data_IF_604442638908
#
_entry.id   IF_604442638908
#
_cell.length_a   1.000
_cell.length_b   1.000
_cell.length_c   1.000
_cell.angle_alpha   90.00
_cell.angle_beta   90.00
_cell.angle_gamma   90.00
#
_symmetry.space_group_name_H-M   'P 1'
#
loop_
_entity.id
_entity.type
_entity.pdbx_description
1 polymer ?
#
# COMPACT_ATOMS: atom_id res chain seq x y z
N UNK A 1 -0.96 -16.61 20.35
CA UNK A 1 -0.77 -15.13 21.36
C UNK A 1 -2.02 -14.35 22.09
N UNK A 2 -3.09 -15.11 22.01
CA UNK A 2 -4.43 -14.80 21.99
C UNK A 2 -5.37 -14.99 23.72
N UNK A 3 -4.35 -16.26 24.40
CA UNK A 3 -4.73 -16.41 25.60
C UNK A 3 -4.53 -15.77 26.81
N UNK A 4 -3.41 -14.38 26.52
CA UNK A 4 -3.07 -14.05 27.72
C UNK A 4 -3.59 -12.51 27.96
N UNK A 5 -5.11 -12.13 27.25
CA UNK A 5 -5.30 -10.66 27.37
C UNK A 5 -6.75 -11.39 28.29
N UNK A 6 -7.31 -11.97 28.17
CA UNK A 6 -8.52 -12.59 29.12
C UNK A 6 -8.59 -12.77 30.39
N UNK A 7 -7.45 -13.15 31.02
CA UNK A 7 -6.81 -13.43 32.34
C UNK A 7 -6.30 -12.38 32.93
N UNK A 8 -5.76 -11.64 32.44
CA UNK A 8 -5.57 -10.27 33.25
C UNK A 8 -6.63 -9.57 33.75
N UNK A 9 -7.74 -9.51 32.76
CA UNK A 9 -9.09 -8.34 32.79
C UNK A 9 -10.18 -8.78 34.01
N UNK A 10 -10.10 -10.54 33.98
CA UNK A 10 -10.93 -11.20 34.98
C UNK A 10 -10.38 -10.70 36.59
N UNK A 11 -8.67 -10.63 36.76
CA UNK A 11 -7.63 -10.65 37.69
C UNK A 11 -8.38 -9.10 38.27
N UNK A 12 -8.39 -8.23 37.63
CA UNK A 12 -8.21 -6.54 37.88
C UNK A 12 -9.78 -6.42 38.17
N UNK A 13 -10.90 -7.25 38.11
CA UNK A 13 -12.54 -7.02 38.41
C UNK A 13 -12.26 -7.07 39.91
N UNK A 14 -11.73 -8.04 40.50
CA UNK A 14 -12.02 -8.56 42.24
C UNK A 14 -11.10 -8.16 43.05
N UNK A 15 -10.11 -6.45 42.70
CA UNK A 15 -9.45 -6.12 43.94
C UNK A 15 -9.39 -4.33 43.93
N UNK A 16 -10.60 -4.09 43.77
CA UNK A 16 -11.07 -2.73 43.86
C UNK A 16 -12.16 -2.65 44.49
N UNK A 17 -12.66 -3.07 46.13
CA UNK A 17 -13.42 -2.01 46.10
C UNK A 17 -13.16 -1.02 47.30
N UNK A 18 -12.13 0.14 47.71
CA UNK A 18 -12.02 0.68 48.04
C UNK A 18 -9.87 1.61 47.32
N UNK A 19 -11.04 3.12 47.25
CA UNK A 19 -9.72 4.10 47.57
C UNK A 19 -9.36 4.41 46.19
N UNK A 20 -10.06 5.59 45.80
CA UNK A 20 -10.35 6.75 45.38
C UNK A 20 -8.49 6.89 44.23
N UNK A 21 -8.32 6.71 42.71
CA UNK A 21 -7.56 7.43 41.81
C UNK A 21 -8.10 7.70 40.29
N UNK A 22 -8.55 8.40 40.30
CA UNK A 22 -9.28 8.74 38.55
C UNK A 22 -8.59 9.10 37.92
N UNK A 23 -7.33 9.59 37.90
CA UNK A 23 -6.49 10.69 37.00
C UNK A 23 -5.21 9.75 36.25
N UNK A 24 -4.80 8.50 37.07
CA UNK A 24 -3.56 7.28 36.23
C UNK A 24 -4.20 6.68 35.23
N UNK A 25 -5.69 6.48 35.50
CA UNK A 25 -6.52 5.28 34.40
C UNK A 25 -6.71 5.84 33.11
N UNK A 26 -7.19 7.28 32.84
CA UNK A 26 -7.24 7.58 31.75
C UNK A 26 -5.83 7.98 31.10
N UNK A 27 -5.09 8.23 31.55
CA UNK A 27 -3.21 8.88 31.64
C UNK A 27 -2.59 7.69 30.82
N UNK A 28 -3.00 6.08 31.04
CA UNK A 28 -2.37 4.80 31.04
C UNK A 28 -2.79 4.35 29.26
N UNK A 29 -4.33 4.61 29.41
CA UNK A 29 -5.18 4.17 27.94
C UNK A 29 -5.36 5.40 27.13
N UNK A 30 -4.61 6.49 27.31
CA UNK A 30 -4.65 7.92 26.19
C UNK A 30 -3.15 7.12 25.47
N UNK A 31 -2.07 6.48 26.39
CA UNK A 31 -0.84 6.23 26.20
C UNK A 31 -0.55 5.13 25.14
N UNK A 32 -1.77 4.13 25.55
CA UNK A 32 -1.58 2.85 24.51
C UNK A 32 -2.15 3.61 22.95
N UNK A 33 -3.20 4.57 23.15
CA UNK A 33 -3.78 4.76 22.04
C UNK A 33 -2.98 5.59 21.65
N UNK A 34 -2.05 6.68 22.12
CA UNK A 34 -0.77 7.56 21.37
C UNK A 34 0.20 6.51 20.72
N UNK A 35 0.33 5.05 20.97
CA UNK A 35 1.42 4.33 20.76
C UNK A 35 1.03 3.77 19.73
N UNK A 36 -0.44 3.36 19.16
CA UNK A 36 -0.88 2.96 18.29
C UNK A 36 -0.67 3.26 17.18
N UNK A 37 -0.51 4.55 16.60
CA UNK A 37 -0.70 5.22 15.59
C UNK A 37 0.58 5.63 14.46
N UNK A 38 1.81 4.84 15.00
CA UNK A 38 2.40 4.65 13.91
C UNK A 38 3.00 3.29 13.31
N UNK A 39 2.38 2.45 13.37
CA UNK A 39 2.79 0.57 12.71
C UNK A 39 4.12 1.21 11.48
N UNK A 40 5.20 0.87 12.08
CA UNK A 40 6.27 1.05 10.71
C UNK A 40 6.02 -0.78 9.67
N UNK A 41 5.61 0.04 8.40
CA UNK A 41 5.14 -0.81 7.24
C UNK A 41 6.55 -1.21 6.31
N UNK A 42 7.11 -2.46 5.84
CA UNK A 42 7.72 -2.17 4.47
C UNK A 42 6.43 -2.02 2.74
N UNK A 43 6.79 -1.09 2.33
CA UNK A 43 5.74 -1.25 1.39
C UNK A 43 7.19 -1.48 -0.26
N UNK A 44 6.64 -2.50 -1.14
CA UNK A 44 7.38 -2.74 -2.43
C UNK A 44 6.16 -2.41 -3.50
N UNK A 45 6.64 -1.66 -3.73
CA UNK A 45 6.18 -1.66 -5.32
C UNK A 45 6.24 -1.97 -6.53
N UNK A 46 5.51 -2.23 -7.64
CA UNK A 46 6.02 -3.38 -9.12
C UNK A 46 5.32 -2.19 -9.96
N UNK A 47 5.80 -1.31 -10.70
CA UNK A 47 5.16 -0.83 -11.58
C UNK A 47 5.18 -1.79 -12.76
N UNK A 48 3.85 -1.57 -13.68
CA UNK A 48 4.19 -2.14 -15.12
C UNK A 48 4.75 -0.71 -16.20
N UNK A 49 5.49 -0.69 -16.55
CA UNK A 49 6.66 -0.57 -17.57
C UNK A 49 6.53 -1.15 -18.69
N UNK A 50 5.45 -1.56 -19.28
CA UNK A 50 5.14 -1.96 -20.76
C UNK A 50 4.78 -1.03 -21.54
N UNK A 51 4.67 -1.32 -23.36
CA UNK A 51 4.50 -0.39 -24.33
C UNK A 51 2.76 -0.42 -24.05
N UNK A 52 2.28 -0.61 -23.12
CA UNK A 52 0.70 -0.67 -23.05
C UNK A 52 0.49 0.21 -22.31
N UNK A 53 1.59 0.65 -21.15
CA UNK A 53 1.23 1.60 -20.28
C UNK A 53 1.20 3.02 -21.08
N UNK A 54 1.53 3.20 -22.38
CA UNK A 54 1.51 4.43 -23.31
C UNK A 54 0.12 5.14 -23.37
N UNK A 55 -1.10 4.04 -23.51
CA UNK A 55 -2.20 3.92 -23.22
C UNK A 55 -3.17 5.15 -22.60
N UNK A 56 -3.85 5.93 -23.40
CA UNK A 56 -4.49 7.02 -22.02
C UNK A 56 -6.40 7.18 -22.46
N UNK A 57 -6.06 5.50 -21.52
CA UNK A 57 -8.44 5.06 -21.82
C UNK A 57 -8.56 5.35 -20.21
N UNK A 58 -7.32 6.52 -19.56
CA UNK A 58 -7.63 6.99 -17.74
C UNK A 58 -7.45 7.98 -18.06
N UNK A 59 -7.77 9.07 -16.89
CA UNK A 59 -7.48 10.61 -16.53
C UNK A 59 -5.71 11.10 -17.22
N UNK A 60 -4.92 10.21 -17.26
CA UNK A 60 -3.49 10.42 -18.00
C UNK A 60 -3.27 9.22 -18.95
N UNK A 61 -2.21 9.48 -19.14
CA UNK A 61 -1.76 8.16 -19.31
C UNK A 61 -1.30 7.23 -18.10
N UNK A 62 -1.47 5.71 -18.52
CA UNK A 62 -1.32 4.88 -18.09
C UNK A 62 -0.46 5.02 -16.62
N UNK A 63 0.48 4.87 -17.00
CA UNK A 63 2.40 5.34 -17.12
C UNK A 63 2.45 5.48 -15.73
N UNK A 64 1.93 7.54 -15.98
CA UNK A 64 1.98 8.42 -15.61
C UNK A 64 0.64 8.29 -13.94
N UNK A 65 -0.61 7.80 -14.31
CA UNK A 65 -1.29 7.61 -13.49
C UNK A 65 -0.76 6.61 -12.47
N UNK A 66 -0.01 5.59 -12.71
CA UNK A 66 0.47 4.79 -11.82
C UNK A 66 2.32 5.64 -10.46
N UNK A 67 2.36 6.23 -11.64
CA UNK A 67 4.11 7.04 -10.89
C UNK A 67 2.93 8.45 -9.55
N UNK A 68 2.05 8.93 -10.19
CA UNK A 68 1.33 9.60 -9.24
C UNK A 68 0.90 8.96 -8.09
N UNK A 69 0.02 7.89 -8.03
CA UNK A 69 -0.29 7.11 -7.19
C UNK A 69 0.82 6.23 -6.23
N UNK A 70 1.85 5.98 -6.73
CA UNK A 70 3.01 6.10 -6.03
C UNK A 70 4.07 7.24 -5.11
N UNK A 71 3.85 8.18 -5.92
CA UNK A 71 4.22 9.37 -5.18
C UNK A 71 3.40 9.85 -3.93
N UNK A 72 2.04 9.86 -4.18
CA UNK A 72 1.45 9.98 -2.69
C UNK A 72 1.25 8.73 -1.78
N UNK A 73 1.45 7.64 -2.08
CA UNK A 73 1.71 6.70 -1.15
C UNK A 73 2.75 6.54 -0.15
N UNK A 74 3.64 7.15 -1.22
CA UNK A 74 5.21 7.01 -0.48
C UNK A 74 5.07 8.19 0.17
N UNK A 75 4.36 9.63 0.28
CA UNK A 75 4.50 10.68 0.75
C UNK A 75 3.68 9.97 2.47
N UNK A 76 2.60 9.60 2.27
CA UNK A 76 1.45 8.96 3.04
C UNK A 76 2.57 8.24 4.34
N UNK A 77 2.89 6.63 3.63
CA UNK A 77 3.95 6.24 3.99
C UNK A 77 5.19 6.84 5.54
N UNK A 78 5.65 7.76 4.55
CA UNK A 78 6.95 7.76 5.05
C UNK A 78 6.15 9.25 6.32
N UNK A 79 5.26 9.53 5.83
CA UNK A 79 4.58 10.49 6.67
C UNK A 79 4.23 9.94 8.29
N UNK A 80 3.45 9.11 7.90
CA UNK A 80 2.72 8.09 9.30
C UNK A 80 4.26 7.75 9.93
N UNK A 81 4.87 7.05 9.60
CA UNK A 81 6.48 6.26 10.00
C UNK A 81 7.27 7.19 9.35
N UNK A 82 8.44 7.60 10.60
CA UNK A 82 10.27 8.07 9.89
C UNK A 82 10.60 6.81 9.62
N UNK A 83 10.31 5.59 10.58
CA UNK A 83 11.29 4.07 9.99
C UNK A 83 10.27 3.35 8.94
N UNK A 84 9.02 3.87 8.71
CA UNK A 84 8.38 3.04 7.36
C UNK A 84 9.25 3.18 6.19
N UNK A 85 9.70 2.04 5.21
CA UNK A 85 10.46 2.24 4.02
C UNK A 85 9.37 1.82 2.42
N UNK A 86 10.06 2.79 1.56
CA UNK A 86 9.30 2.37 0.66
C UNK A 86 10.12 1.84 -0.56
N UNK A 87 9.99 1.02 -1.24
CA UNK A 87 10.92 0.42 -2.53
C UNK A 87 9.71 0.37 -3.69
N UNK A 88 10.69 0.71 -4.87
CA UNK A 88 9.79 0.53 -5.91
C UNK A 88 10.47 -0.12 -7.36
N UNK A 89 10.45 -1.01 -8.07
CA UNK A 89 10.58 -1.53 -9.46
C UNK A 89 9.87 -1.75 -10.30
N UNK A 90 10.39 -2.25 -11.64
CA UNK A 90 9.67 -2.09 -12.79
C UNK A 90 9.36 -3.75 -13.26
N UNK A 91 8.31 -4.45 -13.83
CA UNK A 91 8.37 -5.04 -14.58
C UNK A 91 9.18 -5.76 -15.84
N UNK A 92 9.26 -4.88 -16.35
CA UNK A 92 10.40 -4.76 -17.76
C UNK A 92 11.68 -5.21 -17.21
N UNK A 93 12.20 -6.46 -18.15
CA UNK A 93 13.40 -6.88 -18.21
C UNK A 93 14.56 -6.88 -19.29
N UNK A 94 14.44 -5.95 -20.11
CA UNK A 94 15.19 -5.80 -21.39
C UNK A 94 16.36 -5.42 -21.11
N UNK A 95 16.91 -4.65 -20.37
CA UNK A 95 18.63 -4.24 -20.53
C UNK A 95 19.35 -4.82 -18.91
N UNK A 96 18.49 -4.09 -17.95
CA UNK A 96 18.79 -4.32 -16.18
C UNK A 96 17.73 -4.27 -15.48
N UNK A 97 17.07 -4.91 -14.66
CA UNK A 97 16.00 -4.43 -13.42
C UNK A 97 16.23 -3.60 -12.76
N UNK A 98 16.39 -2.04 -13.27
CA UNK A 98 16.40 -0.97 -11.83
C UNK A 98 15.09 -1.18 -10.91
N UNK A 99 15.85 -1.19 -9.71
CA UNK A 99 15.16 -1.49 -8.61
C UNK A 99 15.96 -0.45 -7.13
N UNK A 100 15.01 0.48 -6.68
CA UNK A 100 15.50 1.34 -5.58
C UNK A 100 14.36 0.44 -4.65
N UNK A 101 16.08 -0.79 -3.74
CA UNK A 101 15.58 -1.57 -2.54
C UNK A 101 15.27 0.09 -1.21
N UNK A 102 14.11 -0.72 -0.45
CA UNK A 102 13.21 -0.05 0.60
C UNK A 102 13.68 1.03 0.83
N UNK A 103 13.38 1.85 1.19
CA UNK A 103 14.12 3.05 1.39
C UNK A 103 13.66 4.24 1.87
N UNK A 104 13.82 4.91 3.15
CA UNK A 104 13.15 6.00 3.42
C UNK A 104 13.00 7.61 2.81
N UNK A 105 13.80 7.85 1.98
CA UNK A 105 14.49 8.70 1.20
C UNK A 105 13.90 8.68 0.01
N UNK A 106 12.61 9.99 0.12
CA UNK A 106 12.00 10.10 -1.12
C UNK A 106 12.29 10.36 -2.11
N UNK A 107 13.63 11.40 -1.64
CA UNK A 107 14.31 11.93 -3.36
C UNK A 107 14.98 10.72 -4.29
N UNK A 108 15.34 9.77 -3.68
CA UNK A 108 15.94 8.48 -4.13
C UNK A 108 14.82 7.88 -4.93
N UNK A 109 13.46 7.67 -4.55
CA UNK A 109 11.94 6.96 -5.26
C UNK A 109 12.30 7.84 -6.41
N UNK A 110 11.63 9.41 -5.87
CA UNK A 110 11.54 10.21 -6.95
C UNK A 110 12.18 9.74 -8.29
N UNK A 111 13.57 10.17 -7.84
CA UNK A 111 14.71 9.86 -9.08
C UNK A 111 14.22 9.22 -10.21
N UNK A 112 14.35 7.76 -9.18
CA UNK A 112 14.10 6.56 -10.15
C UNK A 112 12.47 6.86 -10.75
N UNK A 113 11.69 7.39 -10.02
CA UNK A 113 10.26 7.46 -11.05
C UNK A 113 10.57 8.07 -12.17
N UNK A 114 11.34 9.22 -12.18
CA UNK A 114 11.60 9.92 -13.20
C UNK A 114 12.34 9.21 -14.34
N UNK A 115 13.58 8.14 -13.93
CA UNK A 115 14.33 7.53 -14.84
C UNK A 115 13.23 6.12 -15.57
N UNK A 116 12.55 6.21 -15.21
CA UNK A 116 11.78 4.66 -15.34
C UNK A 116 11.72 4.86 -16.99
N UNK A 117 11.92 3.86 -17.83
CA UNK A 117 11.94 3.43 -19.31
C UNK A 117 10.72 2.51 -19.60
N UNK A 118 10.22 2.87 -20.62
CA UNK A 118 9.35 1.74 -21.10
C UNK A 118 10.28 0.65 -21.82
N UNK A 119 9.69 -0.66 -21.73
CA UNK A 119 9.79 -2.34 -22.05
C UNK A 119 8.93 -3.03 -22.94
N UNK A 120 9.38 -3.75 -23.90
CA UNK A 120 8.85 -4.47 -24.50
C UNK A 120 7.76 -5.92 -23.57
N UNK A 121 9.44 -6.29 -23.14
CA UNK A 121 8.44 -7.77 -22.31
C UNK A 121 8.98 -7.56 -20.93
N UNK A 122 7.75 -7.91 -20.20
CA UNK A 122 7.47 -7.81 -19.10
C UNK A 122 7.55 -9.23 -18.05
N UNK A 123 8.03 -9.18 -16.62
CA UNK A 123 8.31 -10.48 -16.01
C UNK A 123 7.56 -10.60 -15.32
N UNK A 124 5.85 -10.61 -14.43
CA UNK A 124 5.58 -10.98 -13.19
C UNK A 124 6.19 -11.10 -12.21
N UNK A 125 5.92 -12.91 -12.28
CA UNK A 125 6.64 -13.96 -11.46
C UNK A 125 8.00 -13.62 -11.05
N UNK A 126 9.13 -13.25 -11.84
CA UNK A 126 10.34 -12.85 -11.71
C UNK A 126 10.49 -11.74 -10.42
N UNK A 127 9.52 -10.54 -11.04
CA UNK A 127 9.47 -9.02 -10.19
C UNK A 127 9.32 -9.42 -9.13
N UNK A 128 8.00 -10.54 -8.92
CA UNK A 128 7.25 -11.01 -7.47
C UNK A 128 8.55 -11.58 -6.34
N UNK A 129 9.32 -12.29 -7.04
CA UNK A 129 10.40 -13.31 -6.35
C UNK A 129 11.50 -12.10 -5.95
N UNK A 130 12.23 -11.26 -6.86
CA UNK A 130 13.20 -10.21 -6.19
C UNK A 130 12.63 -9.20 -5.19
N UNK A 131 11.04 -8.47 -5.04
CA UNK A 131 10.00 -8.07 -4.27
C UNK A 131 10.29 -8.62 -2.88
N UNK A 132 9.83 -10.13 -3.15
CA UNK A 132 9.87 -10.91 -1.92
C UNK A 132 11.72 -10.76 -0.91
N UNK A 133 12.50 -11.18 -1.64
CA UNK A 133 13.61 -11.30 -1.55
C UNK A 133 14.13 -9.66 -0.69
N UNK A 134 14.08 -8.55 -1.74
CA UNK A 134 14.26 -7.57 -0.53
C UNK A 134 13.81 -7.29 0.20
N UNK A 135 12.52 -7.68 0.96
CA UNK A 135 11.69 -7.95 2.47
C UNK A 135 12.24 -8.93 3.28
N UNK A 136 13.11 -9.75 2.84
CA UNK A 136 13.24 -11.17 4.01
C UNK A 136 14.25 -10.78 4.94
N UNK A 137 15.15 -9.49 4.84
CA UNK A 137 15.81 -9.23 5.85
C UNK A 137 15.58 -8.43 6.77
N UNK A 138 14.28 -7.09 6.82
CA UNK A 138 13.67 -6.16 6.99
C UNK A 138 13.04 -6.54 8.53
N UNK A 139 13.14 -5.84 9.43
CA UNK A 139 12.81 -5.79 10.69
C UNK A 139 11.57 -5.83 10.75
N UNK A 140 10.32 -4.64 9.89
CA UNK A 140 9.54 -4.23 10.54
C UNK A 140 8.48 -5.21 10.03
N UNK A 141 7.51 -5.48 11.06
CA UNK A 141 6.17 -6.47 11.26
C UNK A 141 5.77 -6.68 10.29
N UNK A 142 5.11 -5.41 9.55
CA UNK A 142 4.14 -5.21 8.53
C UNK A 142 4.94 -4.94 6.95
N UNK A 143 4.75 -6.03 6.21
CA UNK A 143 5.22 -6.25 5.01
C UNK A 143 3.94 -5.99 4.04
N UNK A 144 4.25 -5.40 2.94
CA UNK A 144 3.31 -5.58 1.88
C UNK A 144 4.21 -5.51 0.63
N UNK A 145 3.61 -5.78 -0.31
CA UNK A 145 3.90 -5.51 -1.87
C UNK A 145 2.40 -5.37 -2.41
N UNK A 146 2.79 -4.09 -3.48
CA UNK A 146 1.85 -3.92 -4.51
C UNK A 146 2.33 -4.10 -5.71
N UNK A 147 1.25 -4.73 -6.04
CA UNK A 147 1.75 -5.11 -8.00
C UNK A 147 0.78 -4.59 -8.92
N UNK A 148 0.96 -4.23 -10.25
CA UNK A 148 0.37 -3.07 -11.12
C UNK A 148 0.41 -3.75 -11.91
N UNK A 149 -0.64 -4.88 -12.65
CA UNK A 149 -0.35 -4.84 -13.71
C UNK A 149 -1.58 -4.60 -14.86
N UNK A 150 -1.03 -4.42 -16.33
CA UNK A 150 -1.81 -3.03 -17.28
C UNK A 150 -2.09 -3.26 -18.69
N UNK A 151 -0.81 -4.80 -18.51
CA UNK A 151 -0.58 -5.19 -19.89
C UNK A 151 -1.28 -7.13 -20.21
N UNK A 152 -1.03 -7.33 -21.44
CA UNK A 152 -1.71 -8.64 -21.62
C UNK A 152 -0.41 -9.37 -21.34
N UNK A 153 -0.44 -10.69 -20.33
CA UNK A 153 0.51 -11.31 -20.09
C UNK A 153 0.33 -13.10 -20.62
N UNK A 154 1.21 -13.50 -21.07
CA UNK A 154 1.17 -14.68 -21.80
C UNK A 154 1.06 -15.95 -20.30
N UNK A 155 -0.13 -17.08 -20.61
CA UNK A 155 -0.65 -17.93 -19.88
C UNK A 155 0.91 -18.55 -19.02
N UNK A 156 1.86 -18.83 -19.68
CA UNK A 156 2.62 -19.41 -18.38
C UNK A 156 3.33 -18.13 -17.59
N UNK A 157 3.85 -16.89 -18.30
CA UNK A 157 4.04 -16.02 -17.04
C UNK A 157 3.05 -15.46 -16.36
N UNK A 158 1.51 -15.95 -16.64
CA UNK A 158 0.47 -15.75 -15.12
C UNK A 158 0.47 -16.51 -14.86
N UNK A 159 0.92 -17.77 -15.08
CA UNK A 159 0.65 -18.97 -13.99
C UNK A 159 2.03 -18.91 -12.86
N UNK A 160 2.98 -18.45 -13.40
CA UNK A 160 4.67 -17.92 -13.01
C UNK A 160 4.18 -17.41 -11.72
N UNK A 161 3.72 -16.19 -12.15
CA UNK A 161 2.87 -14.77 -11.48
C UNK A 161 2.05 -15.32 -9.96
N UNK A 162 0.94 -15.78 -10.26
CA UNK A 162 0.06 -16.78 -9.25
C UNK A 162 1.15 -17.56 -8.12
N UNK A 163 1.91 -18.44 -9.08
CA UNK A 163 2.65 -19.01 -7.81
C UNK A 163 3.65 -18.32 -7.00
N UNK A 164 4.10 -17.38 -7.71
CA UNK A 164 5.26 -16.62 -6.63
C UNK A 164 4.62 -15.56 -6.14
N UNK A 165 3.43 -15.23 -6.34
CA UNK A 165 2.28 -14.69 -5.05
C UNK A 165 1.78 -15.61 -3.66
N UNK A 166 1.59 -16.88 -4.33
CA UNK A 166 1.29 -18.19 -3.07
C UNK A 166 2.83 -17.87 -2.51
N UNK A 167 3.88 -18.02 -2.78
CA UNK A 167 4.71 -18.29 -2.69
C UNK A 167 5.10 -17.27 -1.22
N UNK A 168 4.36 -16.02 -1.64
CA UNK A 168 4.64 -14.38 -1.10
C UNK A 168 3.81 -14.79 -0.12
N UNK A 169 2.70 -15.09 -0.14
CA UNK A 169 1.79 -15.08 0.93
C UNK A 169 1.96 -16.04 2.22
N UNK A 170 2.91 -16.97 1.79
CA UNK A 170 3.42 -18.27 3.01
C UNK A 170 3.96 -17.35 3.70
N UNK A 171 5.07 -16.59 3.45
CA UNK A 171 5.86 -15.43 4.45
C UNK A 171 5.32 -14.30 4.86
N UNK A 172 4.03 -14.19 5.36
CA UNK A 172 2.97 -13.71 6.02
C UNK A 172 3.25 -12.35 5.62
N UNK A 173 3.44 -11.99 3.82
CA UNK A 173 3.57 -10.42 3.77
C UNK A 173 2.36 -10.60 3.00
N UNK A 174 1.72 -9.04 3.06
CA UNK A 174 0.77 -8.97 2.24
C UNK A 174 1.13 -8.19 0.77
N UNK A 175 -0.32 -8.69 -0.30
CA UNK A 175 0.24 -8.86 -1.44
C UNK A 175 -1.49 -7.87 -2.42
N UNK A 176 -1.11 -6.84 -2.58
CA UNK A 176 -2.38 -6.08 -3.11
C UNK A 176 -2.05 -6.29 -4.74
N UNK A 177 -2.64 -6.88 -5.33
CA UNK A 177 -2.67 -6.56 -6.77
C UNK A 177 -4.10 -5.63 -7.98
N UNK A 178 -3.61 -4.94 -8.39
CA UNK A 178 -4.42 -4.16 -9.06
C UNK A 178 -4.22 -4.02 -10.67
N UNK A 179 -5.38 -4.66 -11.03
CA UNK A 179 -5.61 -5.36 -12.63
C UNK A 179 -5.71 -4.16 -12.96
N UNK A 180 -5.97 -3.45 -14.02
CA UNK A 180 -6.80 -2.28 -15.20
C UNK A 180 -6.02 -2.82 -16.26
N UNK A 181 -6.70 -1.77 -17.67
CA UNK A 181 -6.89 -2.29 -18.97
C UNK A 181 -6.63 -3.37 -19.50
N UNK A 182 -5.77 -3.87 -20.33
CA UNK A 182 -6.07 -5.24 -20.52
C UNK A 182 -6.15 -6.23 -19.79
N UNK A 183 -5.48 -6.04 -18.68
CA UNK A 183 -5.07 -7.04 -17.48
C UNK A 183 -6.64 -7.49 -17.12
N UNK A 184 -7.38 -6.82 -16.75
CA UNK A 184 -8.66 -6.79 -16.54
C UNK A 184 -9.41 -8.27 -16.91
N UNK A 185 -8.84 -8.81 -17.80
CA UNK A 185 -9.11 -10.42 -18.62
C UNK A 185 -8.88 -11.44 -17.57
N UNK A 186 -7.62 -11.08 -16.90
CA UNK A 186 -7.01 -12.11 -16.43
C UNK A 186 -8.05 -12.29 -14.75
N UNK A 187 -9.11 -11.24 -14.24
CA UNK A 187 -9.31 -11.04 -13.00
C UNK A 187 -9.37 -12.49 -11.99
N UNK A 188 -10.69 -13.06 -13.54
CA UNK A 188 -11.12 -13.82 -13.17
C UNK A 188 -10.30 -15.30 -12.68
N UNK A 189 -9.05 -15.18 -13.09
CA UNK A 189 -7.95 -16.53 -12.93
C UNK A 189 -7.42 -16.26 -11.64
N UNK A 190 -7.16 -14.90 -11.51
CA UNK A 190 -6.48 -14.23 -10.15
C UNK A 190 -7.55 -14.73 -9.01
N UNK A 191 -8.62 -14.69 -8.93
CA UNK A 191 -9.74 -14.99 -8.10
C UNK A 191 -9.90 -16.46 -8.35
N UNK A 192 -10.10 -16.83 -9.20
CA UNK A 192 -10.32 -18.32 -8.71
C UNK A 192 -9.09 -19.47 -8.30
N UNK A 193 -7.91 -18.63 -8.48
CA UNK A 193 -6.64 -19.33 -8.27
C UNK A 193 -6.06 -19.23 -6.34
N UNK A 194 -6.33 -17.83 -6.20
CA UNK A 194 -6.07 -17.58 -4.95
C UNK A 194 -6.81 -16.99 -4.17
N UNK A 195 -7.30 -17.34 -2.92
CA UNK A 195 -8.51 -17.25 -2.25
C UNK A 195 -8.18 -16.36 -1.63
N UNK A 196 -9.28 -15.23 -1.82
CA UNK A 196 -9.36 -13.47 -0.85
C UNK A 196 -9.26 -14.06 0.23
N UNK A 197 -8.23 -13.55 1.55
CA UNK A 197 -7.73 -13.37 2.54
C UNK A 197 -7.51 -12.44 3.20
N UNK A 198 -6.80 -12.28 4.36
CA UNK A 198 -6.53 -11.15 5.18
C UNK A 198 -5.75 -10.69 4.34
N UNK A 199 -4.92 -11.55 3.98
CA UNK A 199 -3.29 -10.90 3.49
C UNK A 199 -3.39 -10.88 1.84
N UNK A 200 -4.20 -11.23 0.99
CA UNK A 200 -4.42 -11.11 -0.34
C UNK A 200 -5.57 -10.14 -0.40
N UNK A 201 -5.28 -9.45 -1.55
CA UNK A 201 -6.48 -8.74 -2.25
C UNK A 201 -5.88 -7.82 -3.84
N UNK A 202 -7.36 -8.33 -4.86
CA UNK A 202 -6.62 -8.01 -6.13
C UNK A 202 -8.12 -7.25 -6.56
N UNK A 203 -7.70 -6.19 -7.01
CA UNK A 203 -8.81 -4.81 -7.26
C UNK A 203 -8.60 -4.82 -8.84
N UNK A 204 -9.46 -5.00 -9.51
CA UNK A 204 -9.53 -4.54 -10.72
C UNK A 204 -10.02 -3.05 -11.12
N UNK A 205 -9.56 -2.03 -11.78
CA UNK A 205 -9.86 -0.73 -12.09
C UNK A 205 -10.88 -0.40 -13.31
N UNK A 206 -11.79 0.16 -13.45
CA UNK A 206 -12.22 0.73 -14.66
C UNK A 206 -11.74 1.93 -15.28
N UNK A 207 -11.61 1.96 -16.53
CA UNK A 207 -11.17 3.84 -17.06
C UNK A 207 -12.13 4.86 -16.49
N UNK A 208 -13.36 4.46 -15.89
CA UNK A 208 -13.96 5.48 -14.98
C UNK A 208 -13.79 5.52 -13.81
N UNK A 209 -13.34 4.79 -13.27
CA UNK A 209 -12.75 5.01 -11.77
C UNK A 209 -11.49 5.53 -11.09
N UNK A 210 -11.44 6.09 -10.17
CA UNK A 210 -10.16 6.56 -9.61
C UNK A 210 -9.26 5.53 -9.73
N UNK A 211 -7.70 5.89 -9.90
CA UNK A 211 -7.04 4.94 -9.47
C UNK A 211 -6.13 4.99 -8.01
N UNK A 212 -6.75 6.33 -7.29
CA UNK A 212 -6.16 6.05 -6.32
C UNK A 212 -6.65 5.26 -5.14
N UNK A 213 -8.46 5.49 -5.55
CA UNK A 213 -9.52 4.50 -5.09
C UNK A 213 -8.88 3.14 -5.07
N UNK A 214 -8.68 2.71 -5.66
CA UNK A 214 -8.76 1.35 -6.25
C UNK A 214 -7.33 0.83 -5.29
N UNK A 215 -6.16 1.87 -5.83
CA UNK A 215 -5.11 1.38 -4.80
C UNK A 215 -5.05 1.19 -3.27
N UNK A 216 -5.76 2.75 -2.67
CA UNK A 216 -6.08 2.47 -1.87
C UNK A 216 -6.74 1.47 -0.74
N UNK A 217 -7.64 0.54 -1.34
CA UNK A 217 -8.53 -0.35 -1.43
C UNK A 217 -7.94 -1.70 -1.23
N UNK A 218 -7.12 -1.90 -2.47
CA UNK A 218 -5.88 -2.59 -2.59
C UNK A 218 -4.93 -3.05 -1.25
N UNK A 219 -4.65 -1.94 -0.89
CA UNK A 219 -3.83 -1.95 0.27
C UNK A 219 -4.09 -1.63 1.77
N UNK A 220 -5.91 -2.01 1.79
CA UNK A 220 -6.73 -1.80 3.12
C UNK A 220 -6.46 -0.78 3.63
N UNK A 221 -5.82 0.62 3.11
CA UNK A 221 -5.67 1.57 4.11
C UNK A 221 -7.32 2.05 4.16
N UNK A 222 -7.53 2.19 5.21
CA UNK A 222 -8.98 2.96 5.98
C UNK A 222 -8.32 4.76 5.14
N UNK A 223 -8.98 5.12 4.33
CA UNK A 223 -9.10 6.65 3.96
C UNK A 223 -9.52 7.44 5.49
N UNK A 224 -8.33 7.88 5.87
CA UNK A 224 -9.61 8.65 7.11
C UNK A 224 -10.04 9.57 6.44
N UNK A 225 -11.53 9.31 6.73
CA UNK A 225 -12.21 10.81 6.18
C UNK A 225 -11.90 11.84 7.19
N UNK A 226 -11.51 13.13 6.35
CA UNK A 226 -10.87 14.05 6.64
C UNK A 226 -12.11 14.67 7.98
N UNK A 227 -11.86 14.43 9.02
CA UNK A 227 -12.63 15.10 9.98
C UNK A 227 -13.46 16.17 9.97
N UNK A 228 -14.57 16.04 10.03
CA UNK A 228 -15.73 16.67 9.49
C UNK A 228 -15.47 18.18 10.37
N UNK A 229 -14.47 18.28 11.37
CA UNK A 229 -14.57 19.81 11.65
C UNK A 229 -13.01 20.46 11.29
N UNK A 230 -12.28 19.58 11.14
CA UNK A 230 -11.15 20.11 9.81
C UNK A 230 -11.36 20.67 8.54
N UNK A 231 -12.50 19.83 7.95
CA UNK A 231 -12.92 20.23 6.64
C UNK A 231 -13.96 22.11 7.11
N UNK A 232 -14.81 21.63 8.09
CA UNK A 232 -15.46 23.30 8.62
C UNK A 232 -14.41 24.21 8.94
N UNK A 233 -13.02 23.95 9.49
CA UNK A 233 -12.35 25.10 9.89
C UNK A 233 -11.48 25.30 8.81
N UNK A 234 -10.77 24.69 7.29
CA UNK A 234 -10.46 25.26 6.06
C UNK A 234 -11.18 26.00 5.58
N UNK A 235 -12.60 25.38 5.49
CA UNK A 235 -13.79 26.23 4.94
C UNK A 235 -14.04 28.28 5.20
N UNK A 236 -13.93 27.45 6.48
CA UNK A 236 -14.04 29.22 7.65
C UNK A 236 -12.98 29.97 7.48
N UNK A 237 -11.58 29.08 7.36
CA UNK A 237 -10.11 30.50 6.95
C UNK A 237 -10.24 30.61 5.82
N UNK A 238 -10.87 29.85 4.64
CA UNK A 238 -11.00 30.31 3.49
C UNK A 238 -12.06 31.47 3.20
N UNK A 239 -13.40 31.56 3.75
CA UNK A 239 -14.41 32.73 3.77
C UNK A 239 -13.59 34.03 4.34
N UNK A 240 -12.70 33.62 5.49
CA UNK A 240 -12.49 34.58 6.46
C UNK A 240 -10.96 35.41 5.37
N UNK A 241 -10.64 35.20 4.34
CA UNK A 241 -9.50 35.28 3.42
C UNK A 241 -10.07 36.07 2.49
N UNK A 242 -11.82 35.79 1.90
CA UNK A 242 -12.32 35.89 0.93
C UNK A 242 -12.76 37.30 1.46
N UNK A 243 -13.47 37.50 2.51
CA UNK A 243 -13.49 39.44 2.99
C UNK A 243 -12.54 39.77 3.11
N UNK A 244 -12.40 41.33 1.86
CA UNK A 244 -11.29 42.27 1.90
C UNK A 244 -11.68 42.89 3.10
N UNK A 245 -10.47 43.55 4.08
CA UNK A 245 -10.44 44.40 5.41
C UNK A 245 -10.97 45.39 4.74
N UNK A 246 -12.34 45.62 5.50
CA UNK A 246 -13.03 47.04 5.58
C UNK A 246 -12.29 47.82 6.54
#
# INVERSE_FOLDING_TARGET
>A
MFCICGAILQWFSSFWEGVFFPMYFYGIVFICLFICRAMKSDLMVILDNSLYSINKDYTKERLQCQLDVVKNITEQRLNESAESTVGVMTLGRSKTIKIVSPTSNKNTIYSYLHSIQRDEDIHGGNAMLISRMALKYRTNPRQSILLFLGSPIDDDNLMLTIESIEETLSNNIFVGVVLFGEALEHYTLFKSAITESTDFSCIPIEPNQSFMEGVSTALKETVEEIDPELELAIRRSLEDASTPNQ
#
